data_IF_861287785394
#
_entry.id   IF_861287785394
#
_cell.length_a   1.000
_cell.length_b   1.000
_cell.length_c   1.000
_cell.angle_alpha   90.00
_cell.angle_beta   90.00
_cell.angle_gamma   90.00
#
_symmetry.space_group_name_H-M   'P 1'
#
loop_
_entity.id
_entity.type
_entity.pdbx_description
1 polymer ?
#
# COMPACT_ATOMS: atom_id res chain seq x y z
N UNK A 1 22.34 35.38 1.07
CA UNK A 1 23.23 34.94 -0.06
C UNK A 1 22.76 33.45 -0.26
N UNK A 2 21.85 33.12 -1.64
CA UNK A 2 21.63 32.65 -2.04
C UNK A 2 22.06 31.65 -3.03
N UNK A 3 22.80 30.53 -3.09
CA UNK A 3 23.49 29.88 -3.91
C UNK A 3 22.59 28.80 -5.32
N UNK A 4 22.79 29.72 -6.29
CA UNK A 4 22.11 29.12 -7.80
C UNK A 4 22.90 27.63 -8.06
N UNK A 5 21.71 26.91 -8.03
CA UNK A 5 21.99 25.74 -8.51
C UNK A 5 21.65 25.46 -10.33
N UNK A 6 23.16 25.69 -11.18
CA UNK A 6 23.03 25.79 -12.58
C UNK A 6 22.71 24.29 -13.08
N UNK A 7 21.16 24.06 -13.70
CA UNK A 7 20.85 22.92 -14.75
C UNK A 7 21.59 23.65 -15.89
N UNK A 8 22.34 22.52 -16.19
CA UNK A 8 23.00 22.40 -17.82
C UNK A 8 21.73 21.43 -18.73
N UNK A 9 21.33 22.21 -19.70
CA UNK A 9 20.27 21.87 -20.78
C UNK A 9 21.18 21.35 -21.44
N UNK A 10 21.40 19.84 -22.08
CA UNK A 10 21.68 19.85 -23.54
C UNK A 10 20.97 19.49 -24.46
N UNK A 11 21.04 19.53 -25.77
CA UNK A 11 20.05 20.17 -26.91
C UNK A 11 19.25 19.18 -27.54
N UNK A 12 19.32 17.17 -27.09
CA UNK A 12 18.79 17.02 -27.73
C UNK A 12 18.21 16.03 -26.80
N UNK A 13 16.58 15.89 -26.59
CA UNK A 13 15.84 15.12 -25.99
C UNK A 13 15.86 14.06 -25.95
N UNK A 14 16.64 13.31 -25.25
CA UNK A 14 16.56 11.71 -24.91
C UNK A 14 17.19 11.68 -23.40
N UNK A 15 16.57 11.09 -22.88
CA UNK A 15 16.97 10.29 -21.68
C UNK A 15 17.81 9.46 -21.69
N UNK A 16 19.17 9.76 -21.66
CA UNK A 16 19.90 8.54 -21.54
C UNK A 16 19.56 7.92 -20.06
N UNK A 17 19.84 6.43 -20.34
CA UNK A 17 19.20 6.17 -19.09
C UNK A 17 20.18 5.66 -17.94
N UNK A 18 19.10 5.81 -16.76
CA UNK A 18 19.60 6.27 -15.00
C UNK A 18 19.89 4.18 -14.52
N UNK A 19 21.10 4.39 -14.74
CA UNK A 19 22.30 2.99 -14.00
C UNK A 19 21.76 2.74 -12.62
N UNK A 20 20.69 2.12 -12.38
CA UNK A 20 19.46 1.91 -11.45
C UNK A 20 20.05 1.33 -10.38
N UNK A 21 21.59 0.59 -10.31
CA UNK A 21 22.09 -0.04 -9.65
C UNK A 21 22.72 0.89 -8.32
N UNK A 22 23.42 1.84 -8.68
CA UNK A 22 24.56 2.35 -8.47
C UNK A 22 23.87 3.95 -7.19
N UNK A 23 22.40 4.12 -7.18
CA UNK A 23 22.03 5.36 -6.41
C UNK A 23 21.13 4.75 -5.08
N UNK A 24 21.22 3.22 -5.28
CA UNK A 24 20.16 2.95 -3.68
C UNK A 24 21.32 2.33 -2.84
N UNK A 25 22.63 2.29 -3.27
CA UNK A 25 23.15 1.74 -2.25
C UNK A 25 24.10 2.87 -1.38
N UNK A 26 23.96 4.05 -1.93
CA UNK A 26 24.31 5.32 -1.64
C UNK A 26 23.15 5.98 -0.09
N UNK A 27 21.82 5.12 -0.24
CA UNK A 27 20.74 5.52 0.42
C UNK A 27 20.64 5.06 1.97
N UNK A 28 21.26 3.97 2.02
CA UNK A 28 21.78 2.29 3.58
C UNK A 28 23.24 3.28 4.41
N UNK A 29 23.47 3.88 3.38
CA UNK A 29 25.04 4.26 3.84
C UNK A 29 24.78 5.82 4.52
N UNK A 30 23.89 6.53 4.19
CA UNK A 30 24.07 8.34 4.30
C UNK A 30 22.65 8.44 5.40
N UNK A 31 21.68 7.62 5.72
CA UNK A 31 20.83 7.45 7.11
C UNK A 31 20.86 8.39 8.42
N UNK A 32 21.73 8.67 8.69
CA UNK A 32 22.65 8.84 10.14
C UNK A 32 22.31 11.06 9.92
N UNK A 33 22.92 11.38 8.79
CA UNK A 33 22.90 12.54 8.66
C UNK A 33 21.55 13.57 7.63
N UNK A 34 20.84 14.35 8.53
CA UNK A 34 20.09 14.97 7.97
C UNK A 34 20.71 15.02 6.73
N UNK A 35 19.08 15.74 5.08
CA UNK A 35 18.70 15.75 4.35
C UNK A 35 17.94 15.61 3.56
N UNK A 36 16.81 15.61 3.30
CA UNK A 36 16.00 15.09 2.71
C UNK A 36 16.06 14.10 1.34
N UNK A 37 15.69 13.17 1.76
CA UNK A 37 15.61 11.80 0.52
C UNK A 37 15.02 11.83 -1.12
N UNK A 38 16.15 11.71 -1.97
CA UNK A 38 15.97 11.83 -3.08
C UNK A 38 14.43 11.01 -3.71
N UNK A 39 13.68 10.67 -2.57
CA UNK A 39 12.77 9.98 -2.88
C UNK A 39 11.33 10.91 -3.01
N UNK A 40 11.78 11.84 -2.09
CA UNK A 40 10.99 13.33 -1.78
C UNK A 40 11.41 14.34 -2.89
N UNK A 41 13.00 14.23 -3.44
CA UNK A 41 12.98 15.16 -4.10
C UNK A 41 12.32 15.13 -5.59
N UNK A 42 12.55 13.49 -5.87
CA UNK A 42 11.49 12.92 -7.56
C UNK A 42 10.07 13.51 -6.84
N UNK A 43 9.56 13.21 -5.77
CA UNK A 43 7.91 13.59 -5.46
C UNK A 43 8.11 15.01 -5.96
N UNK A 44 9.06 15.90 -5.23
CA UNK A 44 8.80 17.55 -5.38
C UNK A 44 9.17 17.78 -6.79
N UNK A 45 9.69 17.01 -7.62
CA UNK A 45 10.47 17.44 -8.89
C UNK A 45 8.74 16.84 -9.87
N UNK A 46 8.52 15.94 -9.68
CA UNK A 46 7.03 15.67 -10.08
C UNK A 46 6.31 16.88 -9.56
N UNK A 47 6.42 17.39 -9.03
CA UNK A 47 5.23 18.43 -8.87
C UNK A 47 5.61 19.75 -9.36
N UNK A 48 6.44 20.11 -9.88
CA UNK A 48 7.54 21.04 -10.39
C UNK A 48 6.62 21.35 -12.07
N UNK A 49 6.36 20.22 -12.35
CA UNK A 49 6.34 20.18 -13.68
C UNK A 49 5.03 19.91 -14.36
N UNK A 50 4.22 20.54 -14.28
CA UNK A 50 2.52 20.22 -14.63
C UNK A 50 2.25 18.71 -15.96
N UNK A 51 3.40 19.50 -16.79
CA UNK A 51 3.51 18.02 -17.83
C UNK A 51 4.22 17.18 -17.86
N UNK A 52 4.91 16.79 -17.02
CA UNK A 52 5.57 15.43 -16.49
C UNK A 52 5.05 15.27 -15.56
N UNK A 53 4.33 15.38 -14.54
CA UNK A 53 4.02 14.84 -13.27
C UNK A 53 3.56 13.39 -13.67
N UNK A 54 2.36 12.96 -14.36
CA UNK A 54 2.09 11.88 -14.71
C UNK A 54 3.49 10.64 -14.72
N UNK A 55 4.26 10.79 -15.35
CA UNK A 55 5.30 9.83 -16.04
C UNK A 55 5.81 9.73 -14.41
N UNK A 56 6.55 10.85 -13.75
CA UNK A 56 7.27 10.98 -12.56
C UNK A 56 6.51 10.41 -11.72
N UNK A 57 5.32 10.92 -11.71
CA UNK A 57 4.19 9.43 -10.50
C UNK A 57 4.42 7.92 -10.67
N UNK A 58 4.17 7.76 -11.74
CA UNK A 58 4.63 6.13 -12.10
C UNK A 58 6.17 5.53 -12.52
N UNK A 59 6.91 6.55 -12.19
CA UNK A 59 8.73 5.84 -12.29
C UNK A 59 8.27 6.12 -10.31
N UNK A 60 7.84 6.68 -9.84
CA UNK A 60 7.86 6.67 -8.34
C UNK A 60 7.02 5.45 -7.63
N UNK A 61 6.04 5.31 -7.79
CA UNK A 61 4.90 4.03 -8.26
C UNK A 61 5.96 2.54 -8.40
N UNK A 62 6.68 2.82 -9.04
CA UNK A 62 7.67 1.51 -9.54
C UNK A 62 8.71 1.57 -8.64
N UNK A 63 9.36 2.70 -7.92
CA UNK A 63 10.04 2.53 -6.74
C UNK A 63 10.31 2.25 -5.97
N UNK A 64 8.82 2.39 -5.17
CA UNK A 64 8.37 2.38 -4.03
C UNK A 64 7.86 1.55 -3.74
N UNK A 65 7.62 0.49 -4.90
CA UNK A 65 7.02 -0.63 -4.54
C UNK A 65 8.34 -1.88 -5.31
N UNK A 66 9.44 -1.44 -5.24
CA UNK A 66 10.50 -2.74 -5.72
C UNK A 66 10.54 -2.67 -4.17
N UNK A 67 11.10 -4.70 -4.36
CA UNK A 67 11.51 -4.90 -3.07
C UNK A 67 13.38 -4.30 -2.41
N UNK A 68 13.43 -4.34 -1.24
CA UNK A 68 14.54 -3.78 -0.58
C UNK A 68 15.36 -5.21 -0.95
N UNK A 69 16.63 -5.19 -0.91
CA UNK A 69 17.41 -5.67 -1.04
C UNK A 69 18.25 -6.21 0.34
N UNK A 70 18.69 -7.71 0.30
CA UNK A 70 18.98 -8.33 1.74
C UNK A 70 20.04 -7.55 2.36
N UNK A 71 21.20 -7.07 1.85
CA UNK A 71 22.42 -5.97 2.36
C UNK A 71 21.42 -4.71 2.74
N UNK A 72 20.40 -4.26 2.48
CA UNK A 72 19.66 -3.15 2.34
C UNK A 72 19.16 -3.71 3.92
N UNK A 73 17.96 -4.75 3.66
CA UNK A 73 17.76 -5.56 5.12
C UNK A 73 18.52 -5.65 6.34
N UNK A 74 19.54 -6.53 6.05
CA UNK A 74 20.29 -6.41 7.17
C UNK A 74 20.69 -4.55 7.88
N UNK A 75 20.82 -3.72 6.92
CA UNK A 75 21.40 -2.86 7.75
C UNK A 75 20.60 -1.83 8.64
N UNK A 76 18.83 -2.35 7.56
CA UNK A 76 18.01 -1.53 8.33
C UNK A 76 17.65 -1.53 9.62
N UNK A 77 17.59 -3.32 9.89
CA UNK A 77 17.06 -4.37 10.83
C UNK A 77 18.34 -4.79 11.96
N UNK A 78 19.46 -4.57 11.67
CA UNK A 78 20.34 -4.57 12.56
C UNK A 78 20.60 -3.24 13.86
N UNK A 79 20.17 -1.88 13.29
CA UNK A 79 19.95 -1.14 14.09
C UNK A 79 18.72 -1.51 15.55
N UNK A 80 18.00 -2.19 14.67
CA UNK A 80 16.31 -2.11 15.22
C UNK A 80 16.69 -3.17 16.43
N UNK A 81 17.76 -4.36 16.97
CA UNK A 81 17.81 -5.66 17.35
C UNK A 81 16.52 -6.54 17.07
N UNK A 82 15.88 -6.55 16.04
CA UNK A 82 15.08 -7.26 15.28
C UNK A 82 15.56 -8.52 14.62
N UNK A 83 16.01 -9.93 15.08
CA UNK A 83 16.31 -10.79 14.17
C UNK A 83 15.44 -10.89 13.59
N UNK A 84 15.11 -10.90 12.00
CA UNK A 84 14.10 -11.69 11.61
C UNK A 84 15.18 -12.97 10.82
N UNK A 85 14.72 -13.89 11.13
CA UNK A 85 15.20 -14.96 10.39
C UNK A 85 14.62 -15.03 8.87
N UNK A 86 15.22 -15.91 7.84
CA UNK A 86 14.95 -15.22 6.65
C UNK A 86 13.73 -16.06 6.81
N UNK A 87 12.91 -15.39 5.84
CA UNK A 87 11.05 -15.80 5.76
C UNK A 87 10.88 -15.19 6.55
N UNK A 88 9.87 -14.00 6.76
CA UNK A 88 8.63 -13.94 7.61
C UNK A 88 7.88 -14.84 7.03
N UNK A 89 6.61 -15.05 8.17
CA UNK A 89 5.92 -16.34 8.38
C UNK A 89 4.64 -16.50 6.30
N UNK A 90 5.27 -15.70 5.99
CA UNK A 90 4.28 -16.09 4.53
C UNK A 90 5.42 -15.90 3.58
N UNK A 91 6.51 -15.32 3.71
CA UNK A 91 7.59 -15.16 2.26
C UNK A 91 7.49 -13.98 1.86
N UNK A 92 7.57 -13.22 2.81
CA UNK A 92 7.28 -11.95 2.73
C UNK A 92 8.12 -10.91 1.52
N UNK A 93 8.09 -10.82 0.36
CA UNK A 93 9.30 -9.40 -0.28
C UNK A 93 8.55 -8.07 0.87
N UNK A 94 10.22 -7.66 1.17
CA UNK A 94 10.27 -6.26 2.18
C UNK A 94 9.96 -4.78 1.06
N UNK A 95 9.27 -4.16 0.52
CA UNK A 95 9.24 -3.58 -0.26
C UNK A 95 9.91 -1.85 0.48
N UNK A 96 10.25 -0.87 -0.56
CA UNK A 96 10.73 0.16 0.04
C UNK A 96 9.37 1.24 0.87
N UNK A 97 8.46 1.13 0.14
CA UNK A 97 6.50 1.28 0.69
C UNK A 97 6.71 1.05 2.69
N UNK A 98 7.34 0.06 2.92
CA UNK A 98 7.41 -0.46 4.13
C UNK A 98 8.00 0.22 4.66
N UNK A 99 9.40 0.38 4.54
CA UNK A 99 10.05 1.80 5.43
C UNK A 99 9.74 3.10 5.49
N UNK A 100 9.10 3.40 4.24
CA UNK A 100 8.97 4.56 4.18
C UNK A 100 6.97 4.84 5.10
N UNK A 101 6.10 3.63 5.05
CA UNK A 101 5.28 3.70 6.31
C UNK A 101 5.63 3.90 7.48
N UNK A 102 6.59 3.52 7.60
CA UNK A 102 6.97 3.51 9.19
C UNK A 102 7.69 4.98 9.70
N UNK A 103 8.46 5.37 8.51
CA UNK A 103 8.92 6.50 8.58
C UNK A 103 8.15 7.83 9.21
N UNK A 104 7.04 7.56 8.12
CA UNK A 104 5.99 8.85 8.69
C UNK A 104 5.02 8.57 10.01
N UNK A 105 5.18 7.00 10.43
CA UNK A 105 4.50 7.05 11.06
C UNK A 105 5.43 7.37 12.79
N UNK A 106 6.74 7.46 12.29
CA UNK A 106 7.60 8.00 13.31
C UNK A 106 7.69 9.73 13.22
N UNK A 107 7.68 10.16 12.12
CA UNK A 107 8.02 11.29 11.89
C UNK A 107 6.94 12.41 11.19
N UNK A 108 6.07 12.08 11.79
CA UNK A 108 4.57 12.79 11.27
C UNK A 108 4.54 13.89 10.35
N UNK A 109 5.15 14.77 10.44
CA UNK A 109 5.83 16.33 10.39
C UNK A 109 6.11 16.53 8.90
N UNK A 110 7.15 15.52 8.71
CA UNK A 110 7.78 15.31 7.22
C UNK A 110 6.26 14.98 6.11
N UNK A 111 5.59 14.16 6.49
CA UNK A 111 4.33 13.64 5.58
C UNK A 111 3.66 14.64 5.03
N UNK A 112 3.78 15.52 5.85
CA UNK A 112 2.25 16.08 5.78
C UNK A 112 2.49 17.44 4.38
N UNK A 113 3.66 17.52 4.12
CA UNK A 113 3.57 18.54 2.60
C UNK A 113 3.52 17.40 1.80
N UNK A 114 4.09 16.35 2.09
CA UNK A 114 3.47 15.13 0.69
C UNK A 114 2.02 14.93 0.76
N UNK A 115 1.65 15.08 1.67
CA UNK A 115 0.10 14.68 1.59
C UNK A 115 -0.54 16.18 1.16
N UNK A 116 -0.65 17.45 1.38
CA UNK A 116 -0.88 18.09 0.50
C UNK A 116 -0.53 18.44 -0.66
N UNK A 117 0.38 17.69 -1.77
CA UNK A 117 1.11 17.50 -2.87
C UNK A 117 0.08 16.33 -3.41
N UNK A 118 -0.04 15.18 -2.72
CA UNK A 118 -1.19 14.44 -3.22
C UNK A 118 -2.50 15.03 -3.16
N UNK A 119 -2.75 15.83 -2.23
CA UNK A 119 -4.20 16.40 -2.28
C UNK A 119 -4.65 17.33 -3.52
N UNK A 120 -3.18 17.98 -3.88
CA UNK A 120 -3.02 18.58 -5.54
C UNK A 120 -3.30 17.46 -6.60
N UNK A 121 -2.91 16.59 -6.28
CA UNK A 121 -2.91 15.78 -7.31
C UNK A 121 -4.13 14.59 -7.52
N UNK A 122 -5.23 14.33 -6.43
CA UNK A 122 -6.11 13.54 -6.29
C UNK A 122 -7.38 13.12 -7.57
N UNK A 123 -6.92 14.19 -8.40
CA UNK A 123 -7.61 13.57 -9.63
C UNK A 123 -7.01 12.32 -10.60
N UNK A 124 -5.69 12.15 -10.08
CA UNK A 124 -4.97 11.35 -10.56
C UNK A 124 -5.30 10.06 -10.25
N UNK A 125 -5.87 8.73 -10.83
CA UNK A 125 -5.84 7.82 -10.22
C UNK A 125 -4.54 7.25 -9.66
N UNK A 126 -3.15 7.32 -10.16
CA UNK A 126 -2.19 7.32 -8.95
C UNK A 126 -1.67 7.79 -7.58
N UNK A 127 -2.49 9.27 -7.53
CA UNK A 127 -2.60 9.76 -6.38
C UNK A 127 -2.66 8.66 -4.96
N UNK A 128 -4.08 8.21 -4.98
CA UNK A 128 -4.54 6.95 -3.81
C UNK A 128 -3.80 5.82 -4.18
N UNK A 129 -2.82 5.44 -4.96
CA UNK A 129 -2.20 4.52 -4.86
C UNK A 129 -0.75 4.64 -4.13
N UNK A 130 -0.26 5.82 -4.74
CA UNK A 130 0.86 6.40 -3.68
C UNK A 130 1.08 6.80 -2.20
N UNK A 131 -0.40 7.30 -2.12
CA UNK A 131 -1.25 7.94 -0.60
C UNK A 131 -1.29 6.23 0.04
N UNK A 132 -1.96 5.55 -0.66
CA UNK A 132 -1.81 3.83 0.16
C UNK A 132 -0.83 4.16 0.90
N UNK A 133 0.45 3.59 -0.39
CA UNK A 133 1.56 2.84 0.10
C UNK A 133 2.29 3.59 1.29
N UNK A 134 2.25 5.12 1.05
CA UNK A 134 3.44 5.94 1.72
C UNK A 134 2.16 5.65 3.41
N UNK A 135 1.23 5.84 3.24
CA UNK A 135 0.28 6.38 4.65
C UNK A 135 -0.61 5.64 5.27
N UNK A 136 -0.52 3.89 4.56
CA UNK A 136 -1.31 3.15 5.32
C UNK A 136 -1.02 3.21 7.13
N UNK A 137 0.08 2.59 7.17
CA UNK A 137 0.14 2.98 8.84
C UNK A 137 -0.07 4.16 9.56
N UNK A 138 0.22 5.22 9.49
CA UNK A 138 0.05 6.64 9.69
C UNK A 138 -1.51 6.75 9.96
N UNK A 139 -2.45 6.29 8.67
CA UNK A 139 -3.61 6.12 8.40
C UNK A 139 -4.47 6.04 10.19
N UNK A 140 -4.01 4.46 10.94
CA UNK A 140 -3.86 4.36 11.95
C UNK A 140 -3.79 4.37 13.05
N UNK A 141 -1.93 4.57 12.86
CA UNK A 141 -1.52 4.98 14.49
C UNK A 141 -1.20 6.53 14.20
N UNK A 142 -1.39 7.44 13.74
CA UNK A 142 -1.64 8.62 13.89
C UNK A 142 -2.54 9.60 14.29
N UNK A 143 -3.50 10.27 15.13
CA UNK A 143 -4.60 10.81 14.94
C UNK A 143 -4.88 12.32 13.82
N UNK A 144 -5.64 11.87 13.58
CA UNK A 144 -6.25 12.84 12.29
C UNK A 144 -7.43 13.64 12.87
N UNK A 145 -7.41 15.08 13.17
CA UNK A 145 -8.48 15.79 14.02
C UNK A 145 -9.70 16.31 12.82
N UNK A 146 -9.39 16.01 11.84
CA UNK A 146 -10.15 16.59 10.82
C UNK A 146 -11.15 15.56 9.70
N UNK A 147 -12.23 15.59 10.78
CA UNK A 147 -13.43 14.25 10.22
C UNK A 147 -13.45 14.29 8.54
N UNK A 148 -13.86 15.73 8.04
CA UNK A 148 -13.70 15.29 6.47
C UNK A 148 -12.60 14.71 5.58
N UNK A 149 -11.11 15.38 6.30
CA UNK A 149 -9.58 14.88 5.94
C UNK A 149 -9.51 13.24 5.74
N UNK A 150 -10.37 12.32 7.17
CA UNK A 150 -10.24 11.18 7.51
C UNK A 150 -11.13 10.51 6.50
N UNK A 151 -12.54 11.07 6.24
CA UNK A 151 -13.35 10.34 5.12
C UNK A 151 -12.64 10.57 3.86
N UNK A 152 -12.04 11.60 3.83
CA UNK A 152 -11.20 12.13 2.28
C UNK A 152 -10.36 10.61 1.85
N UNK A 153 -9.51 10.61 3.14
CA UNK A 153 -8.21 9.47 3.48
C UNK A 153 -8.52 8.00 3.36
N UNK A 154 -9.63 7.49 4.09
CA UNK A 154 -10.31 6.36 4.51
C UNK A 154 -10.75 5.88 2.66
N UNK A 155 -11.30 6.75 1.91
CA UNK A 155 -11.48 6.33 0.71
C UNK A 155 -10.28 6.25 -0.09
N UNK A 156 -9.31 7.23 -0.38
CA UNK A 156 -8.20 6.87 -0.87
C UNK A 156 -7.64 5.57 -0.73
N UNK A 157 -7.71 5.22 0.86
CA UNK A 157 -6.56 4.34 1.21
C UNK A 157 -7.41 2.51 0.61
N UNK A 158 -8.72 2.70 0.32
CA UNK A 158 -9.38 1.84 -0.16
C UNK A 158 -9.11 1.25 -1.63
N UNK A 159 -9.66 2.73 -2.05
CA UNK A 159 -9.52 2.85 -3.65
C UNK A 159 -7.76 2.60 -3.66
N UNK A 160 -6.99 3.10 -3.17
CA UNK A 160 -5.55 2.63 -3.61
C UNK A 160 -5.63 0.93 -3.52
N UNK A 161 -5.74 0.70 -2.33
CA UNK A 161 -5.22 -0.78 -1.77
C UNK A 161 -6.07 -1.80 -3.15
N UNK A 162 -7.17 -1.33 -3.50
CA UNK A 162 -7.86 -2.19 -4.67
C UNK A 162 -6.82 -2.12 -5.66
N UNK A 163 -6.48 -1.07 -5.86
CA UNK A 163 -5.92 -0.51 -7.47
C UNK A 163 -4.16 -1.30 -7.44
N UNK A 164 -3.51 -1.67 -6.03
CA UNK A 164 -2.47 -1.90 -6.12
C UNK A 164 -2.70 -3.70 -5.95
N UNK A 165 -3.42 -4.34 -5.41
CA UNK A 165 -3.60 -5.51 -5.44
C UNK A 165 -4.44 -6.17 -6.64
N UNK A 166 -5.08 -5.13 -7.05
CA UNK A 166 -5.32 -5.69 -8.62
C UNK A 166 -3.99 -5.75 -9.23
N UNK A 167 -2.97 -5.01 -9.29
CA UNK A 167 -1.20 -4.79 -9.97
C UNK A 167 -1.23 -6.26 -9.75
N UNK A 168 -0.90 -6.38 -8.54
CA UNK A 168 -0.41 -7.52 -7.76
C UNK A 168 -1.42 -9.18 -8.44
N UNK A 169 -2.73 -9.14 -8.81
CA UNK A 169 -3.26 -10.03 -9.52
C UNK A 169 -2.26 -10.17 -10.89
N UNK A 170 -2.68 -9.11 -11.34
CA UNK A 170 -2.14 -9.19 -13.08
C UNK A 170 -0.61 -9.40 -13.30
N UNK A 171 0.24 -9.01 -12.63
CA UNK A 171 1.76 -9.40 -12.71
C UNK A 171 1.96 -10.75 -12.14
N UNK A 172 0.62 -11.53 -11.05
CA UNK A 172 1.43 -12.52 -10.75
C UNK A 172 2.35 -12.71 -9.44
N UNK A 173 2.51 -11.35 -9.08
CA UNK A 173 3.03 -11.39 -7.77
C UNK A 173 2.75 -10.54 -6.47
N UNK A 174 3.28 -10.61 -5.12
CA UNK A 174 2.91 -10.24 -4.31
C UNK A 174 3.19 -9.37 -3.24
N UNK A 175 3.85 -8.28 -4.22
CA UNK A 175 4.57 -7.26 -3.64
C UNK A 175 4.21 -6.43 -2.48
N UNK A 176 2.42 -6.34 -2.55
CA UNK A 176 1.74 -5.37 -1.55
C UNK A 176 0.98 -6.32 -0.59
N UNK A 177 1.91 -7.46 -0.06
CA UNK A 177 1.30 -8.32 0.77
C UNK A 177 1.54 -7.15 2.66
N UNK A 178 2.78 -7.12 2.48
CA UNK A 178 2.65 -6.17 3.82
C UNK A 178 1.34 -5.35 4.13
N UNK A 179 0.91 -4.77 2.82
CA UNK A 179 0.10 -3.56 2.78
C UNK A 179 -1.38 -4.40 3.34
N UNK A 180 -1.46 -6.14 2.49
CA UNK A 180 -2.81 -6.56 2.70
C UNK A 180 -2.76 -7.26 4.33
N UNK A 181 -1.41 -7.83 4.53
CA UNK A 181 -1.28 -8.62 5.84
C UNK A 181 -2.04 -7.70 7.10
N UNK A 182 -1.49 -5.79 6.81
CA UNK A 182 -1.41 -4.68 7.94
C UNK A 182 -2.96 -4.64 7.70
N UNK A 183 -3.34 -4.30 6.51
CA UNK A 183 -5.38 -3.78 6.56
C UNK A 183 -5.96 -5.19 7.20
N UNK A 184 -5.58 -6.61 7.32
CA UNK A 184 -6.51 -7.73 7.47
C UNK A 184 -6.10 -7.75 9.35
N UNK A 185 -4.88 -7.80 9.64
CA UNK A 185 -4.11 -8.60 11.22
C UNK A 185 -4.23 -7.58 12.16
N UNK A 186 -3.67 -5.83 11.36
CA UNK A 186 -3.66 -4.96 12.30
C UNK A 186 -5.05 -3.56 12.39
N UNK A 187 -5.61 -4.00 11.37
CA UNK A 187 -6.59 -2.98 11.24
C UNK A 187 -8.22 -3.96 11.45
N UNK A 188 -8.42 -4.83 10.75
CA UNK A 188 -9.61 -5.68 10.54
C UNK A 188 -10.36 -6.27 11.47
N UNK A 189 -8.75 -6.88 12.45
CA UNK A 189 -8.75 -7.74 13.59
C UNK A 189 -8.97 -6.72 14.51
N UNK A 190 -8.75 -5.52 14.95
CA UNK A 190 -8.75 -4.09 15.98
C UNK A 190 -9.40 -3.22 15.95
N UNK A 191 -11.03 -3.43 16.72
CA UNK A 191 -11.66 -2.76 16.64
C UNK A 191 -11.54 -1.00 16.93
N UNK A 192 -10.82 -1.32 17.28
CA UNK A 192 -9.93 0.19 18.00
C UNK A 192 -9.65 0.84 17.22
N UNK A 193 -9.03 0.46 16.05
CA UNK A 193 -8.27 1.04 14.88
C UNK A 193 -9.20 1.14 13.69
N UNK A 194 -9.80 -0.27 13.76
CA UNK A 194 -11.35 -0.20 12.47
C UNK A 194 -12.06 1.09 13.18
N UNK A 195 -12.43 2.05 14.66
CA UNK A 195 -13.24 2.88 14.36
C UNK A 195 -12.29 4.34 14.41
N UNK A 196 -11.17 4.18 13.92
CA UNK A 196 -10.74 5.63 13.27
C UNK A 196 -10.99 5.71 11.96
N UNK A 197 -11.38 4.45 11.17
CA UNK A 197 -12.35 5.24 9.73
C UNK A 197 -13.62 5.23 9.68
N UNK A 198 -14.35 6.06 8.76
CA UNK A 198 -15.77 5.81 8.80
C UNK A 198 -16.70 4.10 8.83
N UNK A 199 -17.42 4.41 9.40
CA UNK A 199 -18.31 2.83 9.10
C UNK A 199 -18.34 2.25 7.66
N UNK A 200 -18.48 3.66 6.67
CA UNK A 200 -18.62 3.40 4.99
C UNK A 200 -17.16 2.68 4.42
N UNK A 201 -16.29 3.27 4.99
CA UNK A 201 -14.90 2.90 4.58
C UNK A 201 -14.68 1.63 5.36
N UNK A 202 -15.14 1.36 6.79
CA UNK A 202 -15.10 0.31 7.02
C UNK A 202 -15.45 -1.09 6.41
N UNK A 203 -16.87 -0.48 5.82
CA UNK A 203 -17.64 -1.81 4.94
C UNK A 203 -16.87 -1.99 3.77
N UNK A 204 -16.12 -0.77 2.81
CA UNK A 204 -15.52 -1.15 1.49
C UNK A 204 -13.87 -1.83 1.83
N UNK A 205 -13.76 -1.65 3.06
CA UNK A 205 -12.35 -2.03 3.29
C UNK A 205 -12.56 -3.76 3.40
N UNK A 206 -13.54 -4.39 4.14
CA UNK A 206 -13.96 -5.42 4.41
C UNK A 206 -14.47 -6.22 3.26
N UNK A 207 -15.23 -5.47 1.96
CA UNK A 207 -15.05 -5.97 0.91
C UNK A 207 -14.41 -6.19 0.26
N UNK A 208 -13.55 -4.86 -0.15
CA UNK A 208 -11.97 -5.12 -0.69
C UNK A 208 -11.18 -6.37 0.02
N UNK A 209 -10.73 -6.72 1.30
CA UNK A 209 -10.23 -7.95 2.18
C UNK A 209 -10.62 -9.00 1.74
N UNK A 210 -12.19 -9.02 1.44
CA UNK A 210 -12.51 -10.58 1.05
C UNK A 210 -12.74 -10.63 -0.49
N UNK A 211 -12.11 -9.74 -1.45
CA UNK A 211 -12.25 -10.23 -2.37
C UNK A 211 -10.45 -11.06 -2.41
N UNK A 212 -9.66 -10.29 -2.45
CA UNK A 212 -7.93 -10.99 -1.48
C UNK A 212 -7.35 -11.70 -0.94
N UNK A 213 -8.35 -12.14 -0.04
CA UNK A 213 -7.97 -13.08 1.31
C UNK A 213 -7.31 -14.40 0.64
N UNK A 214 -7.95 -15.01 -0.61
CA UNK A 214 -7.64 -16.35 -1.04
C UNK A 214 -5.89 -15.78 -1.62
N UNK A 215 -5.95 -14.71 -2.36
CA UNK A 215 -4.75 -14.66 -3.37
C UNK A 215 -3.65 -14.17 -2.43
N UNK A 216 -3.37 -13.59 -1.31
CA UNK A 216 -2.41 -13.73 -0.01
C UNK A 216 -2.21 -14.84 0.88
N UNK A 217 -2.96 -15.82 0.48
CA UNK A 217 -2.98 -17.21 1.95
C UNK A 217 -3.06 -16.67 2.80
N UNK A 218 -4.45 -15.97 3.63
CA UNK A 218 -4.94 -15.56 4.49
C UNK A 218 -6.02 -16.54 5.02
N UNK A 219 -6.26 -17.94 4.38
CA UNK A 219 -7.63 -18.15 4.68
C UNK A 219 -7.63 -19.13 5.71
N UNK A 220 -6.74 -19.19 6.04
CA UNK A 220 -6.35 -19.52 7.96
C UNK A 220 -7.12 -18.71 8.44
N UNK A 221 -7.37 -17.07 8.40
CA UNK A 221 -7.77 -16.07 9.39
C UNK A 221 -9.64 -15.94 9.32
N UNK A 222 -9.91 -16.28 7.90
CA UNK A 222 -11.61 -16.70 7.44
C UNK A 222 -12.29 -16.52 8.69
N UNK A 223 -12.02 -17.29 9.63
CA UNK A 223 -12.74 -17.43 10.62
C UNK A 223 -13.38 -16.03 11.52
N UNK A 224 -11.71 -15.43 11.45
CA UNK A 224 -11.87 -14.49 12.50
C UNK A 224 -11.83 -13.27 11.89
N UNK A 225 -12.09 -13.58 10.48
CA UNK A 225 -12.03 -12.28 9.72
C UNK A 225 -14.05 -11.84 9.31
N UNK A 226 -14.75 -13.52 9.53
CA UNK A 226 -16.07 -13.80 9.64
C UNK A 226 -16.93 -12.78 10.81
N UNK A 227 -15.88 -12.87 11.83
CA UNK A 227 -16.69 -12.71 13.33
C UNK A 227 -16.71 -10.96 13.38
N UNK A 228 -15.54 -10.41 12.74
CA UNK A 228 -15.45 -8.85 12.73
C UNK A 228 -16.20 -8.40 12.19
N UNK A 229 -16.89 -8.75 10.76
CA UNK A 229 -17.46 -8.13 9.57
C UNK A 229 -17.92 -6.99 10.22
N UNK A 230 -18.17 -5.98 9.76
CA UNK A 230 -18.92 -4.60 10.37
C UNK A 230 -20.41 -4.59 9.60
N UNK A 231 -21.66 -4.50 10.51
CA UNK A 231 -22.70 -4.21 10.52
C UNK A 231 -23.21 -3.12 8.70
N UNK A 232 -23.67 -4.06 7.95
CA UNK A 232 -24.59 -3.91 6.81
C UNK A 232 -25.95 -3.35 6.74
N UNK A 233 -26.28 -2.23 6.70
CA UNK A 233 -27.66 -1.54 6.55
C UNK A 233 -28.46 -2.30 6.18
N UNK A 234 -28.35 -2.90 5.07
CA UNK A 234 -28.90 -3.65 4.07
C UNK A 234 -29.02 -5.46 4.67
N UNK A 235 -28.43 -5.91 5.79
CA UNK A 235 -28.24 -7.22 6.00
C UNK A 235 -29.07 -8.09 5.97
N UNK A 236 -30.72 -7.41 5.92
CA UNK A 236 -31.97 -8.08 5.74
C UNK A 236 -31.83 -8.83 4.23
N UNK A 237 -31.47 -7.40 3.51
CA UNK A 237 -31.49 -8.04 2.16
C UNK A 237 -30.23 -8.92 1.51
N UNK A 238 -29.12 -8.89 2.04
CA UNK A 238 -27.71 -8.91 1.57
C UNK A 238 -27.26 -10.14 2.09
N UNK A 239 -27.70 -10.61 3.44
CA UNK A 239 -27.17 -11.79 4.31
C UNK A 239 -26.46 -11.53 5.19
N UNK A 240 -25.60 -12.54 5.90
CA UNK A 240 -25.53 -11.82 6.64
C UNK A 240 -23.41 -12.34 6.39
N UNK A 241 -22.41 -11.74 6.82
CA UNK A 241 -21.35 -11.85 6.69
C UNK A 241 -20.47 -12.64 5.80
N UNK A 242 -20.89 -14.02 6.20
CA UNK A 242 -20.45 -15.26 5.47
C UNK A 242 -21.38 -15.20 3.63
N UNK A 243 -22.55 -14.61 3.60
CA UNK A 243 -22.86 -14.55 2.46
C UNK A 243 -22.72 -13.63 1.58
N UNK A 244 -22.12 -12.27 2.47
CA UNK A 244 -21.41 -10.98 1.79
C UNK A 244 -20.11 -11.68 0.90
N UNK A 245 -19.97 -12.12 2.08
CA UNK A 245 -18.29 -13.02 1.64
C UNK A 245 -18.13 -13.80 0.32
N UNK A 246 -18.57 -14.53 0.35
CA UNK A 246 -18.94 -15.02 -1.08
C UNK A 246 -19.56 -14.73 -2.18
N UNK A 247 -20.34 -13.52 -1.72
CA UNK A 247 -21.33 -12.78 -2.95
C UNK A 247 -19.47 -12.13 -3.99
N UNK A 248 -18.99 -11.32 -2.72
CA UNK A 248 -17.50 -10.50 -3.15
C UNK A 248 -16.61 -11.42 -3.37
N UNK A 249 -16.55 -12.75 -3.34
CA UNK A 249 -15.33 -13.75 -4.03
C UNK A 249 -15.89 -14.14 -5.42
N UNK A 250 -17.11 -14.33 -5.24
CA UNK A 250 -17.74 -14.99 -6.84
C UNK A 250 -17.73 -13.74 -7.64
N UNK A 251 -18.06 -12.51 -7.54
CA UNK A 251 -17.31 -11.33 -8.15
C UNK A 251 -16.39 -11.34 -8.92
N UNK A 252 -15.69 -11.42 -7.73
CA UNK A 252 -14.11 -11.46 -7.92
C UNK A 252 -13.61 -12.69 -8.84
N UNK A 253 -13.89 -14.00 -9.43
CA UNK A 253 -13.93 -15.27 -9.74
C UNK A 253 -14.31 -14.57 -11.18
N UNK A 254 -15.31 -13.95 -11.63
CA UNK A 254 -16.27 -13.18 -12.70
C UNK A 254 -15.05 -12.20 -13.22
N UNK A 255 -14.39 -11.63 -12.34
CA UNK A 255 -13.55 -10.62 -12.85
C UNK A 255 -11.92 -10.95 -13.16
N UNK A 256 -11.50 -11.80 -12.64
CA UNK A 256 -10.43 -12.71 -13.32
C UNK A 256 -9.67 -12.72 -14.38
N UNK A 257 -9.02 -12.61 -15.08
CA UNK A 257 -8.38 -13.41 -16.56
C UNK A 257 -7.16 -13.83 -16.07
N UNK A 258 -6.88 -13.55 -15.30
CA UNK A 258 -5.32 -14.58 -15.11
C UNK A 258 -5.25 -16.15 -14.47
N UNK A 259 -5.07 -16.59 -15.52
CA UNK A 259 -5.34 -18.06 -15.52
C UNK A 259 -4.56 -18.97 -14.08
N UNK A 260 -2.88 -18.60 -13.80
CA UNK A 260 -2.64 -18.94 -12.41
C UNK A 260 -3.25 -18.89 -11.21
N UNK A 261 -4.16 -17.43 -11.51
CA UNK A 261 -4.55 -17.11 -10.09
C UNK A 261 -5.92 -17.13 -9.81
N UNK A 262 -6.92 -17.61 -10.89
CA UNK A 262 -8.27 -18.30 -11.08
C UNK A 262 -7.59 -19.39 -10.25
N UNK A 263 -6.62 -20.66 -11.29
CA UNK A 263 -6.47 -21.74 -10.33
C UNK A 263 -6.17 -21.77 -8.58
N UNK A 264 -5.64 -21.01 -8.02
CA UNK A 264 -5.06 -20.73 -6.89
C UNK A 264 -6.33 -20.30 -6.31
N UNK A 265 -7.10 -19.72 -6.82
CA UNK A 265 -8.62 -18.98 -5.98
C UNK A 265 -8.92 -20.41 -5.90
N UNK A 266 -9.50 -21.04 -6.84
CA UNK A 266 -10.14 -22.36 -6.64
C UNK A 266 -9.73 -23.48 -6.12
N UNK A 267 -8.24 -23.59 -5.82
CA UNK A 267 -7.81 -24.53 -4.95
C UNK A 267 -7.98 -24.48 -3.46
N UNK A 268 -8.24 -23.01 -3.30
CA UNK A 268 -8.07 -22.05 -1.96
C UNK A 268 -9.56 -22.55 -1.11
N UNK A 269 -10.53 -22.20 -2.40
CA UNK A 269 -12.12 -22.37 -2.01
C UNK A 269 -12.52 -23.61 -1.34
N UNK A 270 -11.98 -24.79 -1.80
CA UNK A 270 -11.70 -26.35 -0.84
C UNK A 270 -12.01 -25.79 0.29
N UNK A 271 -11.72 -24.65 1.33
CA UNK A 271 -11.54 -24.50 2.44
C UNK A 271 -12.89 -23.91 2.98
N UNK A 272 -14.02 -23.48 1.99
CA UNK A 272 -15.57 -23.39 2.26
C UNK A 272 -16.15 -24.79 2.19
N UNK A 273 -15.58 -25.97 1.61
CA UNK A 273 -16.02 -26.95 1.86
C UNK A 273 -16.74 -27.71 3.08
N UNK A 274 -16.46 -26.87 4.16
CA UNK A 274 -17.05 -27.23 5.61
C UNK A 274 -17.36 -25.96 6.36
N UNK A 275 -18.03 -25.19 5.91
CA UNK A 275 -18.77 -24.19 6.86
C UNK A 275 -20.02 -23.76 6.11
N UNK A 276 -20.36 -24.36 5.55
CA UNK A 276 -22.01 -24.37 4.92
C UNK A 276 -22.54 -26.02 5.76
#
# INVERSE_FOLDING_TARGET
MIGDVTVFEDSDQNVVGVDSSHSCLSWCRRSTNREEAPTLVLILQALGSASQSRNLLQELFADIALEVDDRAKEIIFEEEGVVYGAEDRYGRAYCFYDVLADYFVSTPKSGDSIIELIVQLWSQSFASNIFCLLFYKRMFEVRFDNLDVILRYSSALVQGAKNVFWTDIHTNARRFSSLFIYLLEEVAFRPERLKTISPQAQRDLFLLLSRFLFFYDTDDRLEIFLKQFPDFPNAILVGGAPDIFVSELANQLQELKVEPVLLHYLSRVKVLQGTV
#
